data_IF_414656662530
#
_entry.id   IF_414656662530
#
_cell.length_a   1.000
_cell.length_b   1.000
_cell.length_c   1.000
_cell.angle_alpha   90.00
_cell.angle_beta   90.00
_cell.angle_gamma   90.00
#
_symmetry.space_group_name_H-M   'P 1'
#
loop_
_entity.id
_entity.type
_entity.pdbx_description
1 polymer ?
#
# COMPACT_ATOMS: atom_id res chain seq x y z
N UNK A 1 28.02 25.07 -21.79
CA UNK A 1 27.60 23.71 -21.40
C UNK A 1 26.05 23.71 -21.13
N UNK A 2 25.93 23.13 -22.31
CA UNK A 2 24.66 23.28 -22.21
C UNK A 2 23.46 21.86 -21.91
N UNK A 3 22.39 21.93 -21.67
CA UNK A 3 21.23 21.05 -21.03
C UNK A 3 21.28 19.63 -22.06
N UNK A 4 21.19 18.42 -21.17
CA UNK A 4 20.30 17.62 -21.69
C UNK A 4 20.82 16.15 -21.08
N UNK A 5 20.08 15.70 -19.95
CA UNK A 5 19.68 14.69 -19.41
C UNK A 5 18.10 14.76 -18.87
N UNK A 6 16.83 14.46 -19.09
CA UNK A 6 15.79 14.48 -19.10
C UNK A 6 15.68 12.72 -18.05
N UNK A 7 15.83 12.28 -16.93
CA UNK A 7 15.68 11.42 -16.58
C UNK A 7 14.40 11.58 -15.44
N UNK A 8 13.22 11.29 -15.60
CA UNK A 8 11.48 11.86 -14.61
C UNK A 8 11.87 11.10 -13.54
N UNK A 9 12.15 11.64 -12.38
CA UNK A 9 11.95 11.22 -11.11
C UNK A 9 12.42 11.96 -10.00
N UNK A 10 11.25 13.03 -10.04
CA UNK A 10 11.20 14.34 -8.51
C UNK A 10 10.81 13.71 -7.52
N UNK A 11 9.74 11.85 -7.50
CA UNK A 11 9.63 11.60 -6.23
C UNK A 11 11.23 11.18 -5.40
N UNK A 12 10.25 11.47 -3.92
CA UNK A 12 11.20 11.14 -2.81
C UNK A 12 10.20 10.91 -1.74
N UNK A 13 10.68 9.56 -1.55
CA UNK A 13 9.91 8.46 -0.73
C UNK A 13 10.44 7.99 0.76
N UNK A 14 9.83 8.59 1.91
CA UNK A 14 10.50 8.26 3.25
C UNK A 14 9.05 6.89 3.56
N UNK A 15 9.78 6.05 3.69
CA UNK A 15 9.09 4.90 4.33
C UNK A 15 9.56 5.26 6.19
N UNK A 16 8.45 5.27 7.27
CA UNK A 16 8.49 5.04 8.34
C UNK A 16 8.03 3.98 9.11
N UNK A 17 8.21 3.20 9.90
CA UNK A 17 7.59 1.90 10.69
C UNK A 17 7.02 2.50 11.83
N UNK A 18 5.78 2.86 12.65
CA UNK A 18 5.79 3.21 13.57
C UNK A 18 4.15 1.86 14.41
N UNK A 19 4.85 1.22 15.33
CA UNK A 19 3.68 0.25 15.61
C UNK A 19 2.71 1.11 16.43
N UNK A 20 1.32 0.65 16.62
CA UNK A 20 0.00 1.07 17.12
C UNK A 20 -1.18 0.79 16.16
N UNK A 21 -2.25 1.68 16.66
CA UNK A 21 -3.43 1.39 16.27
C UNK A 21 -3.07 2.79 14.80
N UNK A 22 -4.66 2.48 14.15
CA UNK A 22 -4.45 2.97 13.05
C UNK A 22 -4.67 4.73 13.12
N UNK A 23 -4.97 4.99 14.03
CA UNK A 23 -5.54 6.67 14.72
C UNK A 23 -3.51 7.35 15.10
N UNK A 24 -2.96 6.25 16.30
CA UNK A 24 -1.53 6.33 16.71
C UNK A 24 -0.40 6.43 14.95
N UNK A 25 -0.72 5.63 14.08
CA UNK A 25 -0.25 5.94 13.15
C UNK A 25 -0.61 7.14 12.46
N UNK A 26 -1.53 7.42 12.43
CA UNK A 26 -2.14 9.03 11.73
C UNK A 26 -2.02 10.24 12.45
N UNK A 27 -1.62 9.91 13.80
CA UNK A 27 -1.13 11.33 14.48
C UNK A 27 0.34 11.14 14.66
N UNK A 28 1.22 9.95 14.31
CA UNK A 28 2.44 10.36 14.54
C UNK A 28 2.75 10.61 13.06
N UNK A 29 2.02 10.06 11.77
CA UNK A 29 2.28 10.87 10.48
C UNK A 29 2.00 12.10 10.21
N UNK A 30 1.22 12.93 10.91
CA UNK A 30 1.01 14.28 11.12
C UNK A 30 1.70 14.95 11.95
N UNK A 31 2.43 14.63 13.17
CA UNK A 31 3.44 14.98 13.55
C UNK A 31 4.94 15.60 13.21
N UNK A 32 5.04 14.14 12.47
CA UNK A 32 6.34 13.81 11.69
C UNK A 32 6.26 15.07 10.41
N UNK A 33 5.18 14.93 9.87
CA UNK A 33 4.68 16.40 8.56
C UNK A 33 5.11 17.49 9.50
N UNK A 34 4.19 18.08 10.16
CA UNK A 34 4.16 18.82 11.00
C UNK A 34 5.72 19.94 11.30
N UNK A 35 6.76 18.75 11.86
CA UNK A 35 7.96 18.80 12.41
C UNK A 35 9.22 18.79 10.94
N UNK A 36 8.43 18.73 9.45
CA UNK A 36 9.37 18.80 8.81
C UNK A 36 9.51 20.10 7.71
N UNK A 37 9.01 21.04 8.07
CA UNK A 37 9.45 22.49 7.46
C UNK A 37 8.60 22.39 5.99
N UNK A 38 7.77 21.80 5.85
CA UNK A 38 7.25 21.17 4.18
C UNK A 38 7.75 20.35 3.11
N UNK A 39 8.43 19.01 3.81
CA UNK A 39 9.48 18.76 3.22
C UNK A 39 8.89 17.44 1.96
N UNK A 40 7.52 17.20 2.53
CA UNK A 40 6.07 16.10 1.57
C UNK A 40 5.39 16.95 1.47
N UNK A 41 5.16 16.52 0.14
CA UNK A 41 3.59 17.05 -0.84
C UNK A 41 2.39 16.13 -0.33
N UNK A 42 2.72 14.96 -0.04
CA UNK A 42 1.53 14.10 0.56
C UNK A 42 2.26 13.08 1.76
N UNK A 43 1.14 12.46 2.59
CA UNK A 43 1.86 11.57 3.78
C UNK A 43 0.34 10.45 3.41
N UNK A 44 0.87 9.30 3.89
CA UNK A 44 0.03 8.26 3.59
C UNK A 44 0.33 7.25 4.82
N UNK A 45 -0.45 6.71 5.37
CA UNK A 45 -0.63 5.78 6.71
C UNK A 45 -1.10 4.47 5.81
N UNK A 46 -0.42 3.53 6.19
CA UNK A 46 -0.69 1.87 5.76
C UNK A 46 -1.05 1.23 6.86
N UNK A 47 -2.45 0.32 6.85
CA UNK A 47 -2.92 -0.14 7.84
C UNK A 47 -3.31 -1.16 7.58
N UNK A 48 -3.28 -2.63 8.37
CA UNK A 48 -3.97 -4.10 8.45
C UNK A 48 -5.29 -3.58 9.18
N UNK A 49 -6.41 -4.43 8.83
CA UNK A 49 -7.63 -4.29 9.71
C UNK A 49 -7.52 -5.50 10.62
N UNK A 50 -6.70 -6.66 10.81
CA UNK A 50 -7.02 -7.77 11.27
C UNK A 50 -6.63 -7.41 12.86
N UNK A 51 -6.43 -5.82 12.95
CA UNK A 51 -5.58 -5.45 14.55
C UNK A 51 -6.49 -4.66 15.23
N UNK A 52 -7.67 -3.93 14.57
CA UNK A 52 -7.58 -2.63 15.38
C UNK A 52 -9.63 -2.57 14.94
N UNK A 53 -10.12 -1.85 16.17
CA UNK A 53 -11.65 -1.18 16.13
C UNK A 53 -11.79 0.06 16.13
N UNK A 54 -10.61 1.13 15.74
CA UNK A 54 -10.52 2.46 15.87
C UNK A 54 -10.53 2.72 14.52
N UNK A 55 -10.58 2.15 13.29
CA UNK A 55 -10.55 2.76 11.78
C UNK A 55 -11.26 3.92 11.77
N UNK A 56 -12.44 3.68 11.83
CA UNK A 56 -13.58 4.94 11.65
C UNK A 56 -13.02 5.98 12.39
N UNK A 57 -12.52 6.26 13.83
CA UNK A 57 -11.86 7.18 14.60
C UNK A 57 -10.49 7.49 13.32
N UNK A 58 -9.44 6.58 13.17
CA UNK A 58 -8.44 7.04 12.23
C UNK A 58 -8.58 7.82 11.11
N UNK A 59 -9.53 7.24 10.54
CA UNK A 59 -9.99 7.93 9.12
C UNK A 59 -10.47 9.27 8.90
N UNK A 60 -11.46 9.80 10.49
CA UNK A 60 -11.91 11.26 10.34
C UNK A 60 -10.79 11.80 10.76
N UNK A 61 -9.76 11.35 11.88
CA UNK A 61 -8.50 12.22 12.01
C UNK A 61 -7.78 12.32 10.70
N UNK A 62 -7.11 11.10 10.05
CA UNK A 62 -6.65 11.15 8.63
C UNK A 62 -7.15 12.57 7.94
N UNK A 63 -8.71 12.15 7.49
CA UNK A 63 -8.98 13.39 6.97
C UNK A 63 -8.42 15.18 7.30
N UNK A 64 -8.95 15.27 8.67
CA UNK A 64 -8.46 16.53 10.01
C UNK A 64 -6.99 17.11 9.78
N UNK A 65 -6.08 15.67 9.60
CA UNK A 65 -4.65 15.76 9.51
C UNK A 65 -4.74 15.74 8.05
N UNK A 66 -5.00 16.13 7.02
CA UNK A 66 -5.09 16.04 5.58
C UNK A 66 -3.69 14.79 5.30
N UNK A 67 -4.10 13.24 5.98
CA UNK A 67 -3.02 12.08 5.86
C UNK A 67 -4.22 11.16 5.24
N UNK A 68 -3.74 10.75 3.93
CA UNK A 68 -4.01 9.62 3.15
C UNK A 68 -3.86 8.36 3.72
N UNK A 69 -4.84 7.71 4.26
CA UNK A 69 -5.23 6.72 4.95
C UNK A 69 -5.45 5.12 4.10
N UNK A 70 -4.39 4.72 3.92
CA UNK A 70 -4.82 2.88 3.11
C UNK A 70 -4.73 1.94 4.26
N UNK A 71 -6.15 1.24 4.03
CA UNK A 71 -6.30 -0.07 4.39
C UNK A 71 -6.25 -1.18 3.69
N UNK A 72 -5.61 -2.33 4.18
CA UNK A 72 -5.85 -3.76 3.66
C UNK A 72 -6.32 -4.53 4.70
N UNK A 73 -7.43 -5.73 4.11
CA UNK A 73 -8.20 -6.37 5.20
C UNK A 73 -7.49 -8.02 3.76
N UNK A 74 -7.33 -8.86 4.88
CA UNK A 74 -6.76 -8.53 6.36
C UNK A 74 -5.38 -7.81 6.42
N UNK A 75 -4.41 -7.89 5.21
CA UNK A 75 -3.21 -7.26 5.82
C UNK A 75 -2.18 -7.17 4.58
N UNK A 76 -1.45 -6.07 4.63
CA UNK A 76 -0.58 -6.09 3.71
C UNK A 76 -0.41 -6.48 2.25
N UNK A 77 0.22 -8.05 2.64
CA UNK A 77 0.16 -8.54 1.85
C UNK A 77 -0.68 -9.22 1.07
N UNK A 78 -2.19 -8.88 1.08
CA UNK A 78 -3.17 -8.47 0.10
C UNK A 78 -2.66 -8.44 -1.30
N UNK A 79 -1.91 -6.97 -1.08
CA UNK A 79 -1.47 -6.38 -1.99
C UNK A 79 -0.44 -7.01 -3.12
N UNK A 80 0.60 -7.97 -2.06
CA UNK A 80 1.72 -8.49 -2.89
C UNK A 80 0.96 -9.44 -3.47
N UNK A 81 0.18 -10.53 -2.88
CA UNK A 81 -0.41 -11.21 -3.74
C UNK A 81 -1.01 -11.07 -4.87
N UNK A 82 -1.72 -9.65 -5.10
CA UNK A 82 -2.29 -9.43 -6.05
C UNK A 82 -1.87 -9.12 -7.23
N UNK A 83 -0.11 -8.57 -7.34
CA UNK A 83 0.91 -8.83 -8.32
C UNK A 83 0.53 -10.06 -9.09
N UNK A 84 0.62 -10.92 -8.32
CA UNK A 84 0.53 -12.66 -9.48
C UNK A 84 -0.43 -13.26 -9.34
N UNK A 85 -1.53 -12.76 -8.80
CA UNK A 85 -2.89 -13.69 -9.20
C UNK A 85 -4.08 -12.59 -8.58
N UNK A 86 -5.24 -12.85 -9.53
CA UNK A 86 -6.74 -12.57 -8.90
C UNK A 86 -7.08 -13.45 -7.87
N UNK A 87 -7.00 -12.72 -7.11
CA UNK A 87 -7.44 -13.52 -5.86
C UNK A 87 -8.75 -13.11 -4.94
N UNK A 88 -9.72 -13.33 -5.36
CA UNK A 88 -10.77 -12.98 -4.89
C UNK A 88 -11.98 -14.02 -3.44
N UNK A 89 -11.25 -14.87 -2.94
CA UNK A 89 -11.51 -15.72 -2.14
C UNK A 89 -11.10 -15.63 -0.67
N UNK A 90 -12.61 -15.32 0.06
CA UNK A 90 -11.61 -15.00 1.66
C UNK A 90 -10.64 -15.48 2.31
N UNK A 91 -10.24 -14.51 2.70
CA UNK A 91 -8.58 -15.13 3.52
C UNK A 91 -8.98 -14.90 4.99
N UNK A 92 -8.17 -15.75 5.69
CA UNK A 92 -8.76 -15.34 7.41
C UNK A 92 -7.56 -14.10 8.00
N UNK A 93 -6.49 -13.93 7.85
CA UNK A 93 -5.35 -13.47 8.45
C UNK A 93 -4.06 -13.66 7.16
N UNK A 94 -3.21 -13.19 7.92
CA UNK A 94 -1.65 -12.90 7.57
C UNK A 94 -1.26 -14.60 7.20
N UNK A 95 -1.08 -15.18 7.51
CA UNK A 95 -1.33 -16.59 7.59
C UNK A 95 -1.37 -17.47 6.11
N UNK A 96 -2.68 -17.12 6.22
CA UNK A 96 -3.53 -17.66 5.03
C UNK A 96 -3.14 -16.58 3.97
N UNK A 97 -2.82 -15.42 4.02
CA UNK A 97 -2.64 -14.61 2.36
C UNK A 97 -0.82 -14.98 2.40
N UNK A 98 -0.34 -15.16 3.53
CA UNK A 98 1.34 -15.60 3.18
C UNK A 98 1.40 -17.24 2.79
N UNK A 99 0.32 -18.35 2.98
CA UNK A 99 0.76 -19.31 2.19
C UNK A 99 0.34 -19.56 1.06
N UNK A 100 -0.50 -18.39 0.49
CA UNK A 100 -1.25 -18.25 -1.26
C UNK A 100 0.19 -17.41 -1.53
N UNK A 101 0.51 -16.73 -1.50
CA UNK A 101 2.08 -16.09 -2.05
C UNK A 101 3.22 -16.89 -1.79
N UNK A 102 3.30 -17.67 -0.76
CA UNK A 102 4.56 -18.92 -1.21
C UNK A 102 4.51 -19.72 -2.71
N UNK A 103 3.39 -19.84 -3.55
CA UNK A 103 3.15 -20.03 -4.50
C UNK A 103 3.80 -19.97 -5.80
N UNK A 104 3.57 -18.29 -5.39
CA UNK A 104 4.26 -17.43 -6.48
C UNK A 104 5.93 -17.06 -6.07
N UNK A 105 6.06 -16.41 -4.76
CA UNK A 105 7.72 -15.98 -4.63
C UNK A 105 7.97 -16.23 -2.94
N UNK A 106 9.05 -16.21 -3.24
CA UNK A 106 9.94 -16.58 -1.39
C UNK A 106 9.09 -15.45 -0.41
N UNK A 107 8.87 -15.72 0.43
CA UNK A 107 8.42 -15.05 1.45
C UNK A 107 9.39 -14.95 2.73
N UNK A 108 10.39 -14.20 2.85
CA UNK A 108 11.77 -14.62 4.26
C UNK A 108 10.67 -14.05 5.46
N UNK A 109 11.56 -14.81 6.06
CA UNK A 109 11.18 -14.91 7.83
C UNK A 109 11.13 -13.66 8.38
N UNK A 110 12.14 -12.89 7.70
CA UNK A 110 12.15 -11.55 8.55
C UNK A 110 11.20 -10.29 7.63
N UNK A 111 10.27 -10.90 6.86
CA UNK A 111 9.24 -10.68 5.99
C UNK A 111 9.54 -8.97 5.22
N UNK A 112 11.20 -9.26 4.78
CA UNK A 112 11.46 -8.29 3.93
C UNK A 112 11.34 -8.34 2.58
N UNK A 113 11.00 -7.77 1.54
CA UNK A 113 10.69 -7.68 0.27
C UNK A 113 10.82 -7.10 -0.43
N UNK A 114 11.53 -7.88 -1.63
CA UNK A 114 12.27 -7.13 -2.66
C UNK A 114 11.44 -6.76 -4.19
N UNK A 115 10.94 -5.85 -4.27
CA UNK A 115 9.58 -5.12 -5.26
C UNK A 115 10.32 -5.25 -7.19
N UNK A 116 11.62 -4.81 -6.82
CA UNK A 116 12.86 -4.80 -8.14
C UNK A 116 12.29 -6.64 -8.56
N UNK A 117 13.45 -7.58 -8.09
CA UNK A 117 13.20 -8.97 -8.28
C UNK A 117 11.84 -9.79 -8.66
N UNK A 118 10.80 -9.14 -7.38
CA UNK A 118 9.37 -10.29 -7.13
C UNK A 118 8.03 -9.21 -8.32
N UNK A 119 8.43 -8.09 -7.94
CA UNK A 119 6.91 -7.52 -8.15
C UNK A 119 7.22 -6.53 -8.93
N UNK A 120 8.36 -6.29 -9.85
CA UNK A 120 8.29 -4.95 -11.22
C UNK A 120 8.17 -5.56 -12.54
N UNK A 121 8.44 -6.65 -12.75
CA UNK A 121 7.79 -6.80 -14.54
C UNK A 121 7.12 -8.32 -13.99
N UNK A 122 6.25 -8.99 -14.94
CA UNK A 122 6.04 -9.92 -15.77
C UNK A 122 6.56 -10.58 -16.20
N UNK A 123 6.10 -11.92 -16.56
CA UNK A 123 7.21 -13.08 -17.75
C UNK A 123 7.30 -12.33 -18.95
N UNK A 124 6.05 -11.52 -19.86
CA UNK A 124 6.07 -10.42 -20.53
C UNK A 124 6.77 -9.41 -20.86
N UNK A 125 7.63 -8.85 -19.31
CA UNK A 125 8.12 -7.61 -19.48
C UNK A 125 7.15 -6.83 -18.56
N UNK A 126 6.08 -6.62 -18.68
CA UNK A 126 4.61 -5.45 -18.51
C UNK A 126 5.13 -5.01 -16.85
N UNK A 127 5.15 -4.30 -16.30
CA UNK A 127 4.76 -3.74 -14.82
C UNK A 127 3.60 -4.37 -14.17
N UNK A 128 4.16 -4.93 -13.26
CA UNK A 128 2.71 -6.56 -12.18
C UNK A 128 2.22 -5.24 -11.47
N UNK A 129 2.55 -4.01 -11.41
CA UNK A 129 1.79 -2.83 -10.27
C UNK A 129 0.37 -2.65 -11.44
N UNK A 130 0.26 -2.43 -12.31
CA UNK A 130 -0.92 -1.81 -13.52
C UNK A 130 -2.01 -3.03 -12.84
N UNK A 131 -1.48 -4.15 -13.03
CA UNK A 131 -2.55 -5.69 -13.20
C UNK A 131 -2.55 -5.67 -11.78
N UNK A 132 -2.07 -5.33 -10.59
CA UNK A 132 -2.39 -5.57 -9.28
C UNK A 132 -2.89 -4.70 -8.87
N UNK A 133 -2.99 -2.76 -9.27
CA UNK A 133 -4.32 -1.63 -9.40
C UNK A 133 -5.80 -2.61 -9.90
N UNK A 134 -5.47 -2.85 -11.17
CA UNK A 134 -6.67 -3.40 -11.43
C UNK A 134 -7.36 -4.62 -10.94
N UNK A 135 -6.73 -5.52 -9.96
CA UNK A 135 -7.22 -6.57 -9.37
C UNK A 135 -7.57 -5.81 -7.97
N UNK A 136 -7.07 -5.12 -7.50
CA UNK A 136 -7.49 -4.61 -6.36
C UNK A 136 -9.06 -3.21 -6.12
N UNK A 137 -8.94 -2.90 -7.42
CA UNK A 137 -10.06 -1.82 -7.58
C UNK A 137 -11.17 -2.98 -7.74
N UNK A 138 -11.09 -4.41 -7.96
CA UNK A 138 -12.51 -5.55 -7.93
C UNK A 138 -12.70 -5.18 -6.77
N UNK A 139 -12.15 -5.80 -5.85
CA UNK A 139 -11.97 -6.39 -4.64
C UNK A 139 -13.56 -5.65 -4.02
N UNK A 140 -13.30 -4.08 -4.00
CA UNK A 140 -13.95 -2.84 -2.89
C UNK A 140 -14.27 -1.96 -3.74
N UNK A 141 -15.39 -1.16 -2.73
CA UNK A 141 -15.41 -0.02 -3.72
C UNK A 141 -14.32 1.12 -2.83
N UNK A 142 -13.90 2.33 -3.37
CA UNK A 142 -12.72 2.91 -2.83
C UNK A 142 -13.59 3.47 -1.79
N UNK A 143 -12.70 3.49 -0.19
CA UNK A 143 -13.06 3.57 0.96
C UNK A 143 -13.71 2.50 1.57
N UNK A 144 -14.26 1.54 0.87
CA UNK A 144 -14.60 0.25 1.81
C UNK A 144 -13.97 -0.88 1.76
N UNK A 145 -12.21 -0.56 1.58
CA UNK A 145 -11.20 -1.33 1.58
C UNK A 145 -11.20 -2.33 3.38
N UNK A 146 -12.00 -1.88 4.47
CA UNK A 146 -12.19 -2.33 5.40
C UNK A 146 -13.53 -3.33 5.68
N UNK A 147 -14.74 -2.96 4.45
CA UNK A 147 -15.47 -3.96 4.99
C UNK A 147 -15.72 -5.17 4.04
N UNK A 148 -14.55 -5.12 3.01
CA UNK A 148 -14.79 -6.45 1.74
C UNK A 148 -13.29 -7.68 2.33
N UNK A 149 -13.25 -8.27 1.93
CA UNK A 149 -12.45 -9.27 2.22
C UNK A 149 -12.16 -10.45 1.48
N UNK A 150 -11.08 -10.89 0.50
CA UNK A 150 -9.57 -9.67 0.60
C UNK A 150 -10.25 -8.57 0.18
N UNK A 151 -9.50 -7.38 0.96
CA UNK A 151 -9.17 -5.75 -0.09
C UNK A 151 -8.08 -5.24 0.10
N UNK A 152 -7.57 -4.42 -0.71
CA UNK A 152 -6.55 -3.64 -0.40
C UNK A 152 -6.79 -2.18 -0.90
N UNK A 153 -6.64 -0.63 -0.08
CA UNK A 153 -6.22 0.14 -0.88
C UNK A 153 -4.83 0.73 -1.02
N UNK A 154 -3.92 0.19 -1.05
CA UNK A 154 -2.81 0.48 -2.14
C UNK A 154 -2.45 0.59 -3.52
N UNK A 155 -3.74 0.25 -4.08
CA UNK A 155 -3.71 0.78 -5.33
C UNK A 155 -3.69 2.10 -5.74
N UNK A 156 -4.38 3.22 -4.71
CA UNK A 156 -4.11 4.67 -4.75
C UNK A 156 -2.70 4.79 -4.45
N UNK A 157 -1.87 4.26 -3.45
CA UNK A 157 -0.94 5.08 -3.30
C UNK A 157 0.12 4.34 -4.30
N UNK A 158 -0.09 3.15 -5.14
CA UNK A 158 0.80 2.98 -6.66
C UNK A 158 0.31 4.33 -7.41
N UNK A 159 -0.78 4.29 -7.77
CA UNK A 159 -1.31 5.39 -8.67
C UNK A 159 -0.62 6.82 -8.54
N UNK A 160 -0.29 6.92 -7.30
CA UNK A 160 -0.13 8.39 -6.87
C UNK A 160 1.40 8.19 -6.81
N UNK A 161 2.28 7.29 -6.94
CA UNK A 161 3.89 6.94 -7.17
C UNK A 161 4.24 7.35 -8.52
N UNK A 162 2.99 6.26 -9.07
CA UNK A 162 3.74 6.05 -10.87
C UNK A 162 3.00 6.72 -11.53
N UNK A 163 1.40 7.55 -11.30
CA UNK A 163 0.59 8.16 -12.39
C UNK A 163 -0.30 7.53 -12.66
N UNK A 164 -1.14 7.78 -13.20
CA UNK A 164 -2.17 7.06 -14.02
C UNK A 164 -2.57 6.12 -14.85
N UNK A 165 -2.44 4.87 -14.14
CA UNK A 165 -2.74 3.71 -15.24
C UNK A 165 -3.58 3.59 -16.16
N UNK A 166 -3.20 4.45 -17.43
CA UNK A 166 -3.80 4.12 -18.76
C UNK A 166 -4.15 3.33 -19.20
#
# INVERSE_FOLDING_TARGET
MFKKHYKLSSLSVQVVKHPGSPSQVVRHAAKRRASSSGDYDQTWCVVDVDEYRDLEHATALAREENVELVVSNPCFEVWLLLHHTDHRKWVRNYDAVKSLLLRHVPVPDDKSVNFERDYHHDEDGNPRWRQAVTRARRLAEEGREHLENPSTGMWRLALAIHGCAD
#
